data_IF_126516916425
#
_entry.id   IF_126516916425
#
_cell.length_a   1.000
_cell.length_b   1.000
_cell.length_c   1.000
_cell.angle_alpha   90.00
_cell.angle_beta   90.00
_cell.angle_gamma   90.00
#
_symmetry.space_group_name_H-M   'P 1'
#
loop_
_entity.id
_entity.type
_entity.pdbx_description
1 polymer ?
#
# COMPACT_ATOMS: atom_id res chain seq x y z
N UNK A 1 -32.37 31.02 20.21
CA UNK A 1 -31.83 30.51 21.86
C UNK A 1 -31.52 29.46 21.29
N UNK A 2 -30.12 28.92 21.33
CA UNK A 2 -29.48 27.48 21.17
C UNK A 2 -29.06 26.85 22.29
N UNK A 3 -29.40 25.67 22.82
CA UNK A 3 -29.77 24.91 24.19
C UNK A 3 -28.01 24.59 23.79
N UNK A 4 -27.59 24.83 24.81
CA UNK A 4 -26.02 24.81 25.10
C UNK A 4 -26.39 22.95 25.44
N UNK A 5 -25.57 22.26 24.71
CA UNK A 5 -24.77 20.93 24.76
C UNK A 5 -23.98 21.05 25.98
N UNK A 6 -24.50 21.15 27.04
CA UNK A 6 -23.57 20.69 28.79
C UNK A 6 -23.26 18.94 28.52
N UNK A 7 -22.35 18.65 27.97
CA UNK A 7 -22.13 16.89 27.79
C UNK A 7 -21.18 16.77 29.49
N UNK A 8 -22.10 15.83 29.98
CA UNK A 8 -21.75 14.86 31.45
C UNK A 8 -19.89 15.01 31.59
N UNK A 9 -19.40 15.09 32.59
CA UNK A 9 -18.23 14.34 32.48
C UNK A 9 -18.09 12.85 32.40
N UNK A 10 -19.18 11.86 32.64
CA UNK A 10 -19.28 10.99 32.39
C UNK A 10 -19.14 10.51 30.91
N UNK A 11 -20.17 11.12 30.07
CA UNK A 11 -20.22 11.04 28.62
C UNK A 11 -19.39 11.15 27.70
N UNK A 12 -18.16 12.25 28.35
CA UNK A 12 -17.05 12.53 27.67
C UNK A 12 -16.14 11.57 27.88
N UNK A 13 -15.84 11.22 29.13
CA UNK A 13 -14.85 9.80 29.33
C UNK A 13 -15.17 8.82 28.60
N UNK A 14 -16.58 8.26 28.95
CA UNK A 14 -17.14 7.07 28.03
C UNK A 14 -17.00 7.15 26.78
N UNK A 15 -17.17 8.41 26.05
CA UNK A 15 -16.60 8.41 24.79
C UNK A 15 -15.18 8.63 24.60
N UNK A 16 -14.66 8.97 25.11
CA UNK A 16 -13.07 9.04 25.14
C UNK A 16 -12.34 7.63 24.89
N UNK A 17 -12.88 6.75 25.80
CA UNK A 17 -12.69 5.18 26.31
C UNK A 17 -13.08 4.72 24.50
N UNK A 18 -13.61 4.96 24.40
CA UNK A 18 -14.86 4.57 23.25
C UNK A 18 -13.91 4.70 22.06
N UNK A 19 -13.69 6.16 21.34
CA UNK A 19 -12.57 6.65 20.61
C UNK A 19 -11.06 6.17 20.47
N UNK A 20 -10.45 5.64 21.73
CA UNK A 20 -8.95 5.08 21.82
C UNK A 20 -9.43 3.60 21.76
N UNK A 21 -10.28 3.47 21.80
CA UNK A 21 -10.43 1.99 21.47
C UNK A 21 -10.18 1.79 19.69
N UNK A 22 -11.25 2.36 19.31
CA UNK A 22 -11.60 2.37 17.81
C UNK A 22 -10.34 2.85 17.17
N UNK A 23 -9.57 3.80 17.93
CA UNK A 23 -7.82 4.20 16.99
C UNK A 23 -7.41 2.96 17.58
N UNK A 24 -6.96 2.40 19.05
CA UNK A 24 -6.49 0.99 18.59
C UNK A 24 -6.54 0.04 18.10
N UNK A 25 -8.28 -0.05 17.30
CA UNK A 25 -8.00 -1.41 16.64
C UNK A 25 -7.91 -0.75 15.11
N UNK A 26 -7.97 0.56 14.64
CA UNK A 26 -7.74 1.31 13.20
C UNK A 26 -6.27 1.40 13.11
N UNK A 27 -5.44 1.51 14.17
CA UNK A 27 -3.83 1.13 14.15
C UNK A 27 -3.73 -0.42 13.77
N UNK A 28 -3.97 -1.22 14.85
CA UNK A 28 -3.97 -2.36 14.02
C UNK A 28 -4.13 -3.04 12.94
N UNK A 29 -5.21 -2.79 12.09
CA UNK A 29 -6.07 -2.53 11.14
C UNK A 29 -5.03 -2.48 9.96
N UNK A 30 -4.74 -1.16 10.00
CA UNK A 30 -3.50 -0.84 9.01
C UNK A 30 -2.26 -1.52 8.96
N UNK A 31 -1.57 -2.08 10.18
CA UNK A 31 -0.61 -3.09 10.52
C UNK A 31 -0.90 -4.24 10.07
N UNK A 32 -1.80 -4.91 9.56
CA UNK A 32 -2.65 -5.97 8.91
C UNK A 32 -2.37 -5.50 7.55
N UNK A 33 -2.95 -4.57 7.23
CA UNK A 33 -2.95 -4.23 5.60
C UNK A 33 -1.81 -3.68 5.00
N UNK A 34 -0.52 -3.56 6.14
CA UNK A 34 1.01 -3.80 5.77
C UNK A 34 1.65 -4.53 5.41
N UNK A 35 1.24 -5.88 6.46
CA UNK A 35 1.18 -6.94 6.09
C UNK A 35 1.15 -7.59 4.95
N UNK A 36 -0.28 -7.79 4.67
CA UNK A 36 -0.87 -8.09 3.55
C UNK A 36 0.23 -7.31 1.91
N UNK A 37 0.24 -6.05 1.93
CA UNK A 37 1.19 -5.69 1.05
C UNK A 37 1.81 -6.26 0.76
N UNK A 38 2.90 -6.91 2.20
CA UNK A 38 4.53 -7.30 1.71
C UNK A 38 4.13 -8.54 1.41
N UNK A 39 3.23 -9.39 1.72
CA UNK A 39 2.62 -10.94 1.31
C UNK A 39 1.95 -11.05 -0.09
N UNK A 40 1.61 -9.55 -0.64
CA UNK A 40 1.03 -9.12 -2.07
C UNK A 40 2.16 -9.24 -3.12
N UNK A 41 3.35 -8.33 -2.59
CA UNK A 41 4.71 -8.10 -3.40
C UNK A 41 5.62 -9.41 -3.55
N UNK A 42 5.27 -10.05 -2.27
CA UNK A 42 6.14 -11.44 -2.49
C UNK A 42 5.14 -12.19 -3.48
N UNK A 43 4.31 -12.54 -3.39
CA UNK A 43 3.24 -12.76 -4.52
C UNK A 43 3.87 -12.60 -6.13
N UNK A 44 4.30 -11.16 -6.33
CA UNK A 44 4.20 -10.46 -7.41
C UNK A 44 5.98 -11.10 -7.48
N UNK A 45 6.80 -11.05 -6.83
CA UNK A 45 7.88 -11.44 -7.07
C UNK A 45 7.87 -12.82 -7.43
N UNK A 46 7.20 -13.97 -6.77
CA UNK A 46 7.13 -15.21 -7.74
C UNK A 46 7.10 -15.29 -8.64
N UNK A 47 5.51 -14.23 -9.72
CA UNK A 47 5.75 -14.95 -11.15
C UNK A 47 6.51 -14.33 -11.88
N UNK A 48 7.65 -12.92 -11.31
CA UNK A 48 8.47 -12.17 -12.03
C UNK A 48 10.02 -13.56 -12.11
N UNK A 49 10.00 -14.32 -10.82
CA UNK A 49 11.28 -15.38 -11.12
C UNK A 49 10.89 -16.47 -11.83
N UNK A 50 9.34 -16.68 -11.95
CA UNK A 50 9.20 -17.37 -13.17
C UNK A 50 9.39 -17.31 -14.62
N UNK A 51 9.90 -16.08 -14.77
CA UNK A 51 10.18 -15.39 -16.02
C UNK A 51 11.74 -16.00 -16.79
N UNK A 52 12.35 -16.66 -17.44
CA UNK A 52 13.32 -17.19 -17.41
C UNK A 52 14.21 -16.29 -18.46
N UNK A 53 13.46 -15.66 -19.18
CA UNK A 53 13.68 -14.33 -19.92
C UNK A 53 13.51 -12.74 -19.87
N UNK A 54 13.52 -12.80 -18.14
CA UNK A 54 13.56 -11.39 -17.52
C UNK A 54 14.73 -10.59 -17.91
N UNK A 55 14.91 -9.23 -18.57
CA UNK A 55 16.10 -9.06 -18.07
C UNK A 55 16.11 -8.16 -16.88
N UNK A 56 16.74 -7.90 -16.06
CA UNK A 56 16.75 -7.45 -14.43
C UNK A 56 17.29 -5.75 -15.13
N UNK A 57 17.20 -5.29 -15.50
CA UNK A 57 17.21 -4.25 -15.98
C UNK A 57 16.13 -3.76 -16.04
N UNK A 58 14.95 -4.04 -16.62
CA UNK A 58 13.72 -3.78 -16.91
C UNK A 58 12.89 -3.53 -15.48
N UNK A 59 12.52 -2.14 -15.38
CA UNK A 59 11.51 -1.69 -14.33
C UNK A 59 10.01 -2.15 -14.71
N UNK A 60 9.94 -2.81 -15.75
CA UNK A 60 8.22 -3.18 -15.66
C UNK A 60 7.64 -3.46 -15.46
N UNK A 61 6.33 -3.28 -14.35
CA UNK A 61 5.16 -3.68 -13.86
C UNK A 61 4.88 -4.95 -14.02
N UNK A 62 5.35 -5.79 -15.39
CA UNK A 62 4.41 -6.94 -15.88
C UNK A 62 5.50 -7.98 -15.98
N UNK A 63 5.57 -9.33 -15.57
CA UNK A 63 5.98 -10.53 -15.66
C UNK A 63 6.25 -10.74 -17.51
N UNK A 64 7.07 -10.13 -17.77
CA UNK A 64 7.61 -10.65 -19.20
C UNK A 64 7.41 -11.79 -19.73
N UNK A 65 7.36 -12.19 -21.06
CA UNK A 65 7.78 -13.61 -21.34
C UNK A 65 6.57 -14.28 -21.35
N UNK A 66 6.11 -15.42 -22.38
CA UNK A 66 4.78 -16.56 -22.21
C UNK A 66 4.64 -16.90 -20.86
N UNK A 67 5.87 -17.80 -20.19
CA UNK A 67 5.81 -18.35 -18.93
C UNK A 67 5.43 -17.55 -17.75
N UNK A 68 5.89 -16.12 -17.67
CA UNK A 68 5.66 -15.00 -16.62
C UNK A 68 4.43 -14.49 -16.62
N UNK A 69 3.95 -14.64 -17.75
CA UNK A 69 2.38 -13.78 -17.95
C UNK A 69 1.37 -14.95 -17.68
N UNK A 70 1.35 -16.38 -17.64
CA UNK A 70 0.71 -17.16 -16.94
C UNK A 70 1.00 -17.05 -15.78
N UNK A 71 1.78 -17.22 -14.96
CA UNK A 71 2.19 -17.59 -13.72
C UNK A 71 1.34 -16.39 -13.04
N UNK A 72 1.97 -14.90 -13.67
CA UNK A 72 0.68 -13.87 -12.99
C UNK A 72 -0.65 -13.78 -13.06
N UNK A 73 -0.84 -14.20 -14.34
CA UNK A 73 -2.60 -14.61 -14.48
C UNK A 73 -2.84 -15.53 -13.52
N UNK A 74 -2.16 -16.48 -13.03
CA UNK A 74 -2.51 -17.64 -12.59
C UNK A 74 -2.32 -17.52 -10.57
N UNK A 75 -1.45 -16.59 -10.32
CA UNK A 75 -1.43 -16.16 -8.93
C UNK A 75 -2.41 -15.03 -8.77
N UNK A 76 -2.57 -13.92 -9.98
CA UNK A 76 -3.72 -13.27 -9.70
C UNK A 76 -5.24 -13.70 -9.86
N UNK A 77 -5.49 -14.45 -9.96
CA UNK A 77 -6.74 -15.46 -10.01
C UNK A 77 -6.85 -16.33 -8.71
N UNK A 78 -6.17 -16.77 -8.25
CA UNK A 78 -5.77 -17.71 -6.86
C UNK A 78 -6.24 -16.49 -5.70
N UNK A 79 -5.30 -15.54 -5.03
CA UNK A 79 -5.25 -14.78 -5.02
C UNK A 79 -6.73 -13.66 -4.84
N UNK A 80 -7.35 -13.34 -6.18
CA UNK A 80 -8.64 -13.02 -6.64
C UNK A 80 -9.73 -13.98 -5.66
N UNK A 81 -9.74 -14.97 -6.02
CA UNK A 81 -10.57 -16.28 -5.59
C UNK A 81 -10.60 -16.49 -3.98
N UNK A 82 -9.47 -16.22 -3.24
CA UNK A 82 -9.34 -16.66 -2.33
C UNK A 82 -9.95 -15.06 -1.52
N UNK A 83 -9.77 -14.04 -1.59
CA UNK A 83 -9.99 -13.05 -1.00
C UNK A 83 -12.18 -12.18 -1.28
N UNK A 84 -11.77 -13.26 -2.44
CA UNK A 84 -13.63 -12.59 -2.90
C UNK A 84 -13.46 -11.33 -3.67
N UNK A 85 -12.76 -10.80 -4.35
CA UNK A 85 -12.07 -9.64 -5.18
C UNK A 85 -12.18 -9.83 -6.54
N UNK A 86 -12.61 -8.75 -7.18
CA UNK A 86 -12.21 -9.10 -8.82
C UNK A 86 -10.57 -8.97 -9.03
N UNK A 87 -10.13 -9.55 -10.15
CA UNK A 87 -8.83 -10.19 -10.55
C UNK A 87 -8.41 -8.11 -10.91
N UNK A 88 -9.07 -7.64 -11.62
CA UNK A 88 -8.64 -6.32 -11.53
C UNK A 88 -8.35 -4.84 -10.42
N UNK A 89 -9.47 -5.64 -9.51
CA UNK A 89 -9.16 -5.48 -7.82
C UNK A 89 -7.38 -5.67 -7.38
N UNK A 90 -7.32 -7.23 -7.58
CA UNK A 90 -6.51 -7.13 -7.27
C UNK A 90 -5.15 -7.12 -7.88
N UNK A 91 -5.07 -7.12 -9.49
CA UNK A 91 -3.90 -6.80 -10.19
C UNK A 91 -3.76 -5.28 -9.70
N UNK A 92 -3.96 -4.33 -9.73
CA UNK A 92 -4.08 -3.21 -9.15
C UNK A 92 -3.15 -3.26 -7.42
N UNK A 93 -3.55 -4.03 -6.92
CA UNK A 93 -3.37 -4.60 -5.78
C UNK A 93 -1.55 -5.32 -5.99
N UNK A 94 -1.65 -5.78 -6.60
CA UNK A 94 -0.26 -6.63 -6.91
C UNK A 94 0.65 -5.65 -7.43
N UNK A 95 -0.09 -4.85 -8.39
CA UNK A 95 1.65 -3.51 -8.71
C UNK A 95 1.40 -2.79 -7.43
N UNK A 96 0.73 -2.03 -6.97
CA UNK A 96 0.99 -1.08 -5.74
C UNK A 96 1.83 -2.09 -4.80
N UNK A 97 1.18 -3.01 -4.54
CA UNK A 97 2.27 -3.86 -3.40
C UNK A 97 4.07 -3.85 -3.81
N UNK A 98 3.97 -4.07 -4.77
CA UNK A 98 5.74 -4.37 -5.61
C UNK A 98 6.46 -3.31 -5.08
N UNK A 99 5.60 -1.94 -5.74
CA UNK A 99 5.87 -0.60 -5.96
C UNK A 99 6.38 -0.16 -4.62
N UNK A 100 5.73 -0.17 -3.54
CA UNK A 100 5.55 0.21 -2.33
C UNK A 100 6.85 -0.66 -1.70
N UNK A 101 6.66 -1.73 -1.52
CA UNK A 101 7.97 -2.45 -0.98
C UNK A 101 9.13 -2.37 -1.58
N UNK A 102 9.26 -1.33 -2.98
CA UNK A 102 10.68 -1.96 -3.78
C UNK A 102 11.02 -0.22 -3.16
N UNK A 103 10.39 0.67 -3.64
CA UNK A 103 10.70 2.14 -3.68
C UNK A 103 10.20 3.01 -2.74
N UNK A 104 9.12 2.54 -2.71
CA UNK A 104 8.50 3.96 -0.92
C UNK A 104 8.50 2.84 0.24
N UNK A 105 9.20 2.79 0.96
CA UNK A 105 10.19 1.89 2.12
C UNK A 105 9.50 2.97 3.59
N UNK A 106 9.12 4.53 3.52
CA UNK A 106 8.79 4.97 4.58
C UNK A 106 7.61 4.96 4.56
N UNK A 107 6.67 5.23 3.28
CA UNK A 107 5.17 5.39 3.10
C UNK A 107 4.70 3.96 3.85
N UNK A 108 5.44 2.65 3.30
CA UNK A 108 5.36 1.72 3.74
C UNK A 108 5.47 1.20 5.35
N UNK A 109 6.67 1.91 5.77
CA UNK A 109 6.63 2.33 7.78
C UNK A 109 5.51 2.96 8.42
N UNK A 110 4.80 3.68 7.55
CA UNK A 110 4.25 4.81 7.86
C UNK A 110 2.61 3.93 8.11
N UNK A 111 2.38 2.90 6.79
CA UNK A 111 1.11 1.97 6.84
C UNK A 111 1.42 1.23 8.01
N UNK A 112 2.53 0.55 8.52
CA UNK A 112 2.77 -0.04 9.58
C UNK A 112 2.66 0.36 10.62
N UNK A 113 2.99 1.71 10.88
CA UNK A 113 2.96 2.01 12.10
C UNK A 113 1.49 2.84 12.45
N UNK A 114 0.60 2.58 11.07
CA UNK A 114 -0.68 2.90 11.37
C UNK A 114 -1.10 4.30 10.81
N UNK A 115 -0.12 5.14 11.03
CA UNK A 115 -0.30 6.72 10.62
C UNK A 115 -1.07 7.10 9.23
N UNK A 116 -1.07 5.88 8.54
CA UNK A 116 -1.83 6.19 7.12
C UNK A 116 -2.36 4.89 6.78
N UNK A 117 -3.47 4.85 6.33
CA UNK A 117 -4.16 3.62 5.44
C UNK A 117 -3.96 3.61 3.87
N UNK A 118 -4.82 2.45 3.69
CA UNK A 118 -4.42 1.92 1.99
C UNK A 118 -4.73 3.12 1.47
N UNK A 119 -6.01 3.80 1.62
CA UNK A 119 -6.13 4.79 0.71
C UNK A 119 -5.06 6.18 0.50
N UNK A 120 -4.78 6.11 1.87
CA UNK A 120 -3.20 7.12 1.22
C UNK A 120 -2.21 6.78 0.62
N UNK A 121 -1.96 5.22 0.79
CA UNK A 121 -0.99 4.57 -0.08
C UNK A 121 -1.27 4.32 -1.68
N UNK A 122 -2.16 3.90 -1.90
CA UNK A 122 -3.08 4.18 -3.38
C UNK A 122 -2.50 6.08 -4.02
N UNK A 123 -3.44 6.48 -2.93
CA UNK A 123 -3.16 8.40 -3.62
C UNK A 123 -1.55 8.62 -3.77
N UNK A 124 -0.88 8.07 -2.95
CA UNK A 124 0.32 8.19 -2.80
C UNK A 124 1.07 8.05 -4.13
N UNK A 125 0.92 6.57 -4.34
CA UNK A 125 1.44 5.41 -5.81
C UNK A 125 1.11 5.79 -6.60
N UNK A 126 -0.57 6.29 -6.82
CA UNK A 126 -1.32 6.60 -8.26
C UNK A 126 -0.63 8.13 -8.32
N UNK A 127 -0.20 8.91 -8.06
CA UNK A 127 0.66 10.43 -7.65
C UNK A 127 2.36 9.79 -8.11
N UNK A 128 2.86 9.24 -7.63
CA UNK A 128 4.24 9.15 -7.96
C UNK A 128 4.36 8.16 -9.18
N UNK A 129 3.56 7.70 -9.64
CA UNK A 129 3.77 6.92 -11.53
C UNK A 129 4.43 8.65 -12.24
N UNK A 130 3.69 9.33 -12.13
CA UNK A 130 4.57 10.32 -13.11
C UNK A 130 6.38 10.75 -12.89
N UNK A 131 6.77 10.56 -11.53
CA UNK A 131 8.45 10.33 -11.35
C UNK A 131 9.04 9.44 -12.43
N UNK A 132 8.28 8.01 -12.53
CA UNK A 132 8.72 6.91 -13.29
C UNK A 132 9.29 6.27 -12.31
N UNK A 133 10.03 4.84 -12.84
CA UNK A 133 10.61 3.87 -11.84
C UNK A 133 12.19 3.67 -12.06
N UNK A 134 13.22 4.00 -13.11
CA UNK A 134 14.42 4.37 -13.55
C UNK A 134 15.27 3.90 -11.78
N UNK A 135 16.51 3.10 -12.34
CA UNK A 135 17.34 2.84 -11.19
C UNK A 135 18.22 4.06 -11.01
N UNK A 136 17.90 5.27 -12.31
CA UNK A 136 19.30 5.71 -11.70
C UNK A 136 19.14 7.14 -11.02
N UNK A 137 20.25 7.24 -10.23
CA UNK A 137 20.24 8.03 -9.10
C UNK A 137 19.39 9.47 -8.69
N UNK A 138 19.36 9.78 -9.89
CA UNK A 138 18.47 11.25 -10.30
C UNK A 138 16.81 10.76 -9.81
N UNK A 139 16.06 9.78 -10.30
CA UNK A 139 15.39 9.21 -10.22
C UNK A 139 14.91 8.81 -8.64
N UNK A 140 15.72 7.99 -8.18
CA UNK A 140 15.91 7.58 -6.99
C UNK A 140 15.57 8.74 -6.03
N UNK A 141 16.72 10.03 -6.22
CA UNK A 141 16.38 11.03 -5.62
C UNK A 141 15.27 11.70 -5.41
N UNK A 142 14.44 11.70 -6.93
CA UNK A 142 13.35 12.51 -7.03
C UNK A 142 12.07 11.60 -6.04
N UNK A 143 12.33 10.23 -6.16
CA UNK A 143 11.09 9.29 -5.30
C UNK A 143 11.23 9.85 -4.22
N UNK A 144 12.62 9.35 -3.27
CA UNK A 144 12.49 10.13 -1.59
C UNK A 144 12.39 11.55 -1.53
N UNK A 145 12.85 12.63 -2.26
CA UNK A 145 11.82 13.45 -1.93
C UNK A 145 10.76 14.09 -1.86
N UNK A 146 9.94 13.18 -2.88
CA UNK A 146 8.55 13.31 -2.83
C UNK A 146 7.87 11.93 -1.90
N UNK A 147 8.70 10.96 -1.18
CA UNK A 147 8.19 10.44 -0.16
C UNK A 147 8.30 11.53 0.71
N UNK A 148 9.72 12.09 1.15
CA UNK A 148 9.50 12.77 2.15
C UNK A 148 8.11 14.21 2.15
N UNK A 149 8.23 14.62 1.17
CA UNK A 149 7.04 16.10 1.24
C UNK A 149 5.65 15.09 1.19
N UNK A 150 5.38 14.10 0.86
CA UNK A 150 4.25 13.82 0.93
C UNK A 150 3.80 12.99 2.30
N UNK A 151 4.41 12.51 2.85
CA UNK A 151 4.24 11.89 4.46
C UNK A 151 4.11 12.96 5.10
N UNK A 152 4.81 14.23 5.14
CA UNK A 152 4.08 15.26 5.68
C UNK A 152 2.71 16.01 5.73
N UNK A 153 2.55 15.97 4.45
CA UNK A 153 0.53 15.91 4.38
C UNK A 153 0.07 14.71 4.52
N UNK A 154 0.16 13.63 4.64
CA UNK A 154 -0.99 12.24 5.07
C UNK A 154 -0.32 11.92 6.50
N UNK A 155 0.51 11.99 7.13
CA UNK A 155 0.57 11.84 8.33
C UNK A 155 -0.05 12.75 9.35
N UNK A 156 -0.51 13.99 9.00
CA UNK A 156 -0.95 15.14 9.78
C UNK A 156 -2.40 15.14 9.67
#
# INVERSE_FOLDING_TARGET
>A
MGIPITSTPTFVAELDSVVSRLEDVERRARALDAERMKLMAAAFDIAVLHNDEADTDDYTFIPEGRSGEIAYRSIRAEIATSMRLSETTIDRKLSHAHVLTLHYPRVLDSLARGLINERHVSTILDAAEVIGFSADPEHEARRASYETAVLKVAEG
#
